data_IF_710215196224
#
_entry.id   IF_710215196224
#
_cell.length_a   1.000
_cell.length_b   1.000
_cell.length_c   1.000
_cell.angle_alpha   90.00
_cell.angle_beta   90.00
_cell.angle_gamma   90.00
#
_symmetry.space_group_name_H-M   'P 1'
#
loop_
_entity.id
_entity.type
_entity.pdbx_description
1 polymer ?
#
# COMPACT_ATOMS: atom_id res chain seq x y z
N UNK A 1 16.45 35.61 -26.49
CA UNK A 1 16.06 34.32 -27.58
C UNK A 1 16.21 33.46 -27.41
N UNK A 2 17.72 33.36 -27.04
CA UNK A 2 18.58 32.39 -26.40
C UNK A 2 17.39 31.60 -25.29
N UNK A 3 17.26 32.54 -24.30
CA UNK A 3 16.70 32.16 -23.03
C UNK A 3 15.48 31.36 -23.03
N UNK A 4 14.61 31.56 -24.37
CA UNK A 4 13.53 30.80 -24.36
C UNK A 4 13.39 29.10 -24.82
N UNK A 5 14.89 29.11 -25.32
CA UNK A 5 15.35 27.65 -25.61
C UNK A 5 15.76 26.87 -24.39
N UNK A 6 16.42 27.80 -23.61
CA UNK A 6 16.88 26.78 -22.22
C UNK A 6 15.83 26.41 -21.50
N UNK A 7 14.91 27.40 -21.68
CA UNK A 7 13.85 27.20 -20.87
C UNK A 7 12.72 26.00 -21.31
N UNK A 8 12.51 25.68 -22.68
CA UNK A 8 11.87 24.55 -23.20
C UNK A 8 12.93 23.24 -22.98
N UNK A 9 14.46 23.22 -22.58
CA UNK A 9 15.19 21.95 -22.34
C UNK A 9 14.67 21.62 -21.38
N UNK A 10 14.66 22.72 -20.27
CA UNK A 10 14.15 22.27 -18.80
C UNK A 10 13.34 21.39 -18.21
N UNK A 11 12.47 22.13 -19.30
CA UNK A 11 10.51 21.63 -18.88
C UNK A 11 11.12 20.14 -19.61
N UNK A 12 11.36 19.67 -20.54
CA UNK A 12 11.74 18.21 -20.99
C UNK A 12 12.38 17.50 -20.08
N UNK A 13 13.14 17.81 -19.46
CA UNK A 13 13.77 16.91 -18.20
C UNK A 13 13.37 16.61 -17.44
N UNK A 14 12.16 17.34 -16.56
CA UNK A 14 11.34 17.50 -15.95
C UNK A 14 10.81 16.64 -15.65
N UNK A 15 9.39 16.02 -16.43
CA UNK A 15 9.11 14.64 -15.82
C UNK A 15 9.62 13.91 -15.87
N UNK A 16 11.25 13.59 -16.35
CA UNK A 16 10.98 11.98 -16.42
C UNK A 16 11.04 11.01 -15.09
N UNK A 17 10.19 11.15 -14.25
CA UNK A 17 9.92 10.28 -13.51
C UNK A 17 10.87 8.85 -13.38
N UNK A 18 11.48 8.35 -12.65
CA UNK A 18 11.70 6.70 -12.84
C UNK A 18 10.06 6.00 -12.54
N UNK A 19 10.32 4.91 -13.24
CA UNK A 19 9.31 4.24 -13.35
C UNK A 19 9.47 3.41 -12.04
N UNK A 20 10.28 3.52 -11.56
CA UNK A 20 10.69 2.42 -10.06
C UNK A 20 10.94 3.34 -9.14
N UNK A 21 10.51 4.65 -9.46
CA UNK A 21 10.35 5.24 -8.00
C UNK A 21 9.69 4.95 -6.78
N UNK A 22 9.80 4.83 -5.50
CA UNK A 22 8.87 4.22 -4.37
C UNK A 22 7.54 5.47 -4.64
N UNK A 23 6.40 4.65 -4.50
CA UNK A 23 5.28 4.98 -4.35
C UNK A 23 4.94 5.47 -3.09
N UNK A 24 4.80 6.39 -2.91
CA UNK A 24 4.91 7.20 -1.32
C UNK A 24 3.50 6.40 -0.59
N UNK A 25 3.82 6.69 0.86
CA UNK A 25 3.02 5.77 1.93
C UNK A 25 1.36 6.14 1.36
N UNK A 26 0.73 7.16 1.03
CA UNK A 26 -0.85 7.10 0.71
C UNK A 26 -1.08 6.15 -0.08
N UNK A 27 -0.35 6.48 -1.46
CA UNK A 27 -0.54 5.83 -2.77
C UNK A 27 -0.23 4.00 -2.66
N UNK A 28 0.82 3.90 -1.97
CA UNK A 28 1.06 2.39 -1.43
C UNK A 28 0.20 1.83 -0.67
N UNK A 29 -0.76 2.52 0.33
CA UNK A 29 -1.68 1.96 1.03
C UNK A 29 -3.20 1.68 -0.12
N UNK A 30 -3.40 2.69 -0.70
CA UNK A 30 -4.49 2.49 -1.94
C UNK A 30 -3.90 1.24 -3.12
N UNK A 31 -2.99 1.34 -3.63
CA UNK A 31 -2.63 0.50 -4.51
C UNK A 31 -2.48 -0.97 -3.70
N UNK A 32 -2.07 -1.47 -1.93
CA UNK A 32 -2.17 -2.48 -1.34
C UNK A 32 -3.89 -3.30 -1.34
N UNK A 33 -4.48 -1.92 -0.86
CA UNK A 33 -5.76 -2.18 -0.80
C UNK A 33 -6.34 -3.11 -1.83
N UNK A 34 -6.33 -2.23 -3.40
CA UNK A 34 -6.87 -2.93 -4.07
C UNK A 34 -6.26 -4.34 -4.57
N UNK A 35 -5.05 -4.42 -4.21
CA UNK A 35 -4.40 -6.24 -4.47
C UNK A 35 -5.07 -6.76 -3.52
N UNK A 36 -5.19 -6.31 -2.30
CA UNK A 36 -6.07 -7.60 -1.25
C UNK A 36 -7.16 -7.70 -1.47
N UNK A 37 -7.50 -6.76 -2.06
CA UNK A 37 -9.40 -7.03 -2.19
C UNK A 37 -9.44 -7.87 -3.22
N UNK A 38 -8.94 -7.60 -4.56
CA UNK A 38 -8.80 -9.21 -5.81
C UNK A 38 -8.36 -10.47 -5.07
N UNK A 39 -7.58 -10.77 -4.13
CA UNK A 39 -7.19 -11.46 -3.20
C UNK A 39 -8.40 -11.97 -2.79
N UNK A 40 -8.76 -11.43 -2.39
CA UNK A 40 -10.14 -11.97 -1.12
C UNK A 40 -11.33 -12.39 -2.39
N UNK A 41 -11.22 -12.37 -3.61
CA UNK A 41 -11.72 -12.81 -4.44
C UNK A 41 -11.42 -14.60 -4.95
N UNK A 42 -10.13 -14.74 -4.36
CA UNK A 42 -9.19 -15.78 -4.64
C UNK A 42 -10.53 -17.10 -4.54
N UNK A 43 -9.55 -18.29 -5.07
CA UNK A 43 -10.78 -19.55 -4.73
C UNK A 43 -10.17 -20.44 -3.81
N UNK A 44 -9.01 -20.19 -3.62
CA UNK A 44 -8.41 -20.63 -2.77
C UNK A 44 -8.60 -20.11 -1.35
N UNK A 45 -9.24 -20.82 -0.49
CA UNK A 45 -9.22 -20.12 1.14
C UNK A 45 -8.27 -19.80 1.90
N UNK A 46 -7.33 -20.08 1.95
CA UNK A 46 -6.05 -19.60 2.62
C UNK A 46 -5.64 -18.18 2.42
N UNK A 47 -6.21 -17.98 0.47
CA UNK A 47 -5.82 -16.68 -0.32
C UNK A 47 -6.76 -15.64 -0.26
N UNK A 48 -8.17 -16.33 0.35
CA UNK A 48 -9.36 -15.26 0.25
C UNK A 48 -8.98 -14.86 1.46
N UNK A 49 -8.95 -15.25 2.44
CA UNK A 49 -9.06 -15.16 4.13
C UNK A 49 -7.98 -14.11 4.15
N UNK A 50 -6.32 -14.52 3.84
CA UNK A 50 -5.36 -13.34 4.33
C UNK A 50 -6.12 -12.22 3.23
N UNK A 51 -6.66 -12.36 1.97
CA UNK A 51 -6.24 -11.24 1.04
C UNK A 51 -7.82 -9.91 2.04
N UNK A 52 -8.38 -10.74 2.88
CA UNK A 52 -9.50 -10.19 3.42
C UNK A 52 -8.47 -9.66 4.39
N UNK A 53 -8.34 -10.21 5.05
CA UNK A 53 -7.74 -9.61 6.32
C UNK A 53 -6.56 -8.57 5.92
N UNK A 54 -5.65 -8.46 4.95
CA UNK A 54 -4.65 -7.07 4.39
C UNK A 54 -5.99 -6.30 3.55
N UNK A 55 -6.63 -6.43 3.24
CA UNK A 55 -7.25 -5.17 2.60
C UNK A 55 -7.89 -4.47 3.67
N UNK A 56 -8.05 -5.26 4.97
CA UNK A 56 -8.85 -4.41 6.34
C UNK A 56 -7.94 -3.84 6.69
N UNK A 57 -6.73 -4.29 6.95
CA UNK A 57 -5.39 -3.44 7.09
C UNK A 57 -5.04 -2.29 6.42
N UNK A 58 -4.98 -2.33 5.39
CA UNK A 58 -4.90 -0.95 4.54
C UNK A 58 -6.01 -0.34 4.29
N UNK A 59 -6.97 -0.62 4.22
CA UNK A 59 -8.01 0.49 4.42
C UNK A 59 -7.90 1.05 6.11
N UNK A 60 -7.67 0.14 6.90
CA UNK A 60 -7.58 1.18 8.10
C UNK A 60 -6.30 2.41 8.33
N UNK A 61 -5.55 1.85 7.52
CA UNK A 61 -4.30 3.11 7.10
C UNK A 61 -4.73 4.17 6.25
N UNK A 62 -5.79 3.66 5.29
CA UNK A 62 -6.44 5.16 4.32
C UNK A 62 -7.16 5.68 5.33
N UNK A 63 -7.96 5.64 6.13
CA UNK A 63 -9.00 5.72 6.77
C UNK A 63 -8.66 7.03 7.46
N UNK A 64 -7.34 6.82 7.97
CA UNK A 64 -6.71 7.46 9.44
C UNK A 64 -5.66 8.10 8.67
N UNK A 65 -5.55 8.37 7.48
CA UNK A 65 -4.69 9.28 6.81
C UNK A 65 -5.32 10.53 5.81
N UNK A 66 -6.79 9.82 5.26
CA UNK A 66 -7.51 10.39 4.21
C UNK A 66 -9.37 10.37 4.55
N UNK A 67 -9.53 10.93 5.45
CA UNK A 67 -10.57 11.03 6.06
C UNK A 67 -11.39 10.75 4.79
N UNK A 68 -12.70 9.76 4.32
CA UNK A 68 -13.55 10.41 2.96
C UNK A 68 -12.82 9.71 2.18
N UNK A 69 -12.24 9.17 2.57
CA UNK A 69 -11.68 7.74 0.93
C UNK A 69 -12.84 7.14 0.83
N UNK A 70 -13.10 6.67 -0.35
CA UNK A 70 -13.96 5.68 -0.72
C UNK A 70 -13.42 4.77 -2.04
N UNK A 71 -13.65 4.03 -0.63
CA UNK A 71 -13.11 2.28 -1.54
C UNK A 71 -13.95 1.86 -3.03
N UNK A 72 -14.93 2.08 -2.90
CA UNK A 72 -15.73 1.81 -4.37
C UNK A 72 -14.93 1.80 -5.32
N UNK A 73 -14.22 3.43 -5.43
CA UNK A 73 -13.97 4.25 -6.47
C UNK A 73 -12.34 3.40 -6.61
N UNK A 74 -12.05 3.07 -5.07
CA UNK A 74 -10.35 2.81 -5.66
C UNK A 74 -10.73 1.32 -6.25
N UNK A 75 -11.65 0.34 -5.82
CA UNK A 75 -11.99 -1.07 -6.40
C UNK A 75 -12.18 -1.08 -8.00
N UNK A 76 -13.00 0.17 -8.45
CA UNK A 76 -13.45 0.28 -10.04
C UNK A 76 -12.12 0.47 -10.71
N UNK A 77 -10.96 0.80 -10.68
CA UNK A 77 -9.75 1.04 -11.07
C UNK A 77 -9.38 -0.34 -11.52
N UNK A 78 -8.07 -0.59 -12.69
CA UNK A 78 -7.68 -2.28 -13.00
C UNK A 78 -6.57 -2.62 -12.13
N UNK A 79 -6.64 -3.25 -12.06
CA UNK A 79 -5.31 -4.61 -10.64
C UNK A 79 -4.05 -4.54 -11.73
N UNK A 80 -3.09 -4.40 -10.79
CA UNK A 80 -1.88 -4.43 -12.10
C UNK A 80 -1.85 -6.17 -11.99
N UNK A 81 -1.26 -6.51 -13.46
CA UNK A 81 -1.26 -7.47 -13.45
C UNK A 81 0.47 -8.05 -13.56
N UNK A 82 0.75 -9.52 -13.78
CA UNK A 82 1.75 -10.16 -14.43
C UNK A 82 3.02 -9.80 -13.11
N UNK A 83 4.03 -9.12 -13.64
CA UNK A 83 5.64 -9.13 -12.96
C UNK A 83 4.94 -7.97 -12.43
N UNK A 84 4.53 -6.83 -12.34
CA UNK A 84 3.73 -5.57 -11.56
C UNK A 84 3.30 -6.15 -10.59
N UNK A 85 2.20 -7.11 -10.52
CA UNK A 85 1.20 -7.44 -9.50
C UNK A 85 2.26 -8.47 -8.86
N UNK A 86 3.54 -8.61 -8.97
CA UNK A 86 4.28 -9.47 -8.46
C UNK A 86 5.43 -8.22 -7.65
N UNK A 87 5.21 -8.21 -8.40
CA UNK A 87 6.60 -5.99 -7.15
C UNK A 87 5.72 -5.74 -6.00
N UNK A 88 4.27 -5.63 -6.74
CA UNK A 88 3.53 -4.44 -5.45
C UNK A 88 2.99 -5.87 -4.65
N UNK A 89 3.02 -6.93 -4.58
CA UNK A 89 2.81 -8.05 -3.44
C UNK A 89 3.55 -7.95 -2.43
N UNK A 90 4.75 -8.01 -2.81
CA UNK A 90 6.28 -8.03 -1.97
C UNK A 90 6.05 -6.72 -0.80
N UNK A 91 5.81 -5.51 -1.95
CA UNK A 91 5.84 -4.10 -1.14
C UNK A 91 4.92 -3.99 -0.25
N UNK A 92 3.79 -4.70 -0.81
CA UNK A 92 2.43 -5.09 0.53
C UNK A 92 2.85 -5.76 2.07
N UNK A 93 3.77 -6.83 1.18
CA UNK A 93 3.80 -7.88 2.15
C UNK A 93 4.91 -6.96 3.05
N UNK A 94 6.05 -6.19 2.59
CA UNK A 94 7.07 -5.45 3.18
C UNK A 94 6.31 -4.24 4.56
N UNK A 95 5.74 -3.67 3.65
CA UNK A 95 4.69 -2.85 4.32
C UNK A 95 3.96 -3.40 5.86
N UNK A 96 3.09 -4.36 5.35
CA UNK A 96 2.57 -4.88 6.51
C UNK A 96 3.36 -5.59 7.75
N UNK A 97 4.67 -5.76 7.22
CA UNK A 97 5.67 -6.61 8.03
C UNK A 97 6.23 -5.64 9.31
N UNK A 98 6.58 -4.25 8.52
CA UNK A 98 6.58 -3.55 9.27
C UNK A 98 5.82 -2.43 10.41
N UNK A 99 4.09 -2.31 10.11
CA UNK A 99 3.11 -2.68 11.05
C UNK A 99 3.32 -3.27 11.38
N UNK A 100 3.62 -4.69 11.68
CA UNK A 100 3.49 -5.90 12.36
C UNK A 100 4.71 -5.60 13.46
N UNK A 101 5.79 -5.15 13.14
CA UNK A 101 6.49 -5.08 14.03
C UNK A 101 6.25 -3.99 15.02
N UNK A 102 5.42 -3.16 14.45
CA UNK A 102 5.30 -2.14 15.77
C UNK A 102 4.44 -2.49 16.27
N UNK A 103 2.92 -2.96 15.96
CA UNK A 103 2.13 -3.76 16.62
C UNK A 103 3.06 -5.33 18.17
N UNK A 104 3.69 -5.35 17.30
CA UNK A 104 4.63 -6.50 18.63
C UNK A 104 5.07 -5.95 19.63
N UNK A 105 5.70 -4.68 19.05
CA UNK A 105 6.87 -3.72 20.16
C UNK A 105 5.31 -2.96 21.10
N UNK A 106 4.48 -2.69 20.76
CA UNK A 106 3.67 -2.14 21.74
C UNK A 106 2.97 -3.48 22.72
N UNK A 107 3.18 -4.38 21.60
CA UNK A 107 2.08 -5.59 22.57
C UNK A 107 3.24 -6.07 23.84
N UNK A 108 4.72 -6.20 23.32
CA UNK A 108 5.39 -6.42 24.61
C UNK A 108 5.86 -5.47 25.39
N UNK A 109 5.25 -4.30 25.03
CA UNK A 109 5.69 -3.40 26.09
C UNK A 109 4.20 -3.40 27.11
N UNK A 110 3.55 -3.47 26.50
CA UNK A 110 1.89 -3.56 27.47
C UNK A 110 2.03 -5.24 28.30
N UNK A 111 2.72 -6.29 28.04
CA UNK A 111 2.03 -7.48 27.96
C UNK A 111 2.23 -7.71 29.74
N UNK A 112 3.43 -7.06 30.37
CA UNK A 112 3.91 -7.22 31.93
C UNK A 112 3.08 -6.79 32.61
N UNK A 113 2.19 -5.68 32.27
CA UNK A 113 1.29 -4.98 32.91
C UNK A 113 0.04 -5.32 33.27
N UNK A 114 -0.68 -6.04 32.20
CA UNK A 114 -1.93 -6.05 32.14
C UNK A 114 -2.12 -7.61 31.58
N UNK A 115 -1.07 -8.66 31.70
CA UNK A 115 -1.25 -9.62 31.48
C UNK A 115 -1.35 -10.92 32.51
N UNK A 116 -2.66 -11.33 32.56
CA UNK A 116 -3.05 -12.42 33.84
C UNK A 116 -1.84 -13.45 33.63
N UNK A 117 -1.38 -13.87 34.62
CA UNK A 117 -0.83 -15.38 34.42
C UNK A 117 -1.26 -16.33 35.08
N UNK A 118 -1.78 -17.49 33.94
CA UNK A 118 -2.49 -18.26 33.42
C UNK A 118 -1.76 -19.18 33.70
#
# INVERSE_FOLDING_TARGET
MESVLLAAAMMVASPAAPVNEPVSGSALNQRCFRLMADLAEDRDPRVQGLGRMAAQYFLGRIDAAEPGFDPDAALAGEAPQGAERGRLLARCGDAMQAGGRDFRSIGEALAPRGRPTV
#
